data_IF_822575104118
#
_entry.id   IF_822575104118
#
_cell.length_a   1.000
_cell.length_b   1.000
_cell.length_c   1.000
_cell.angle_alpha   90.00
_cell.angle_beta   90.00
_cell.angle_gamma   90.00
#
_symmetry.space_group_name_H-M   'P 1'
#
loop_
_entity.id
_entity.type
_entity.pdbx_description
1 polymer ?
#
# COMPACT_ATOMS: atom_id res chain seq x y z
N UNK A 1 4.28 -8.73 -8.41
CA UNK A 1 4.69 -9.01 -7.53
C UNK A 1 6.45 -8.01 -7.55
N UNK A 2 7.00 -8.11 -6.38
CA UNK A 2 8.19 -7.20 -6.35
C UNK A 2 9.37 -7.75 -6.08
N UNK A 3 10.40 -7.60 -6.51
CA UNK A 3 11.63 -8.06 -6.91
C UNK A 3 12.71 -7.50 -5.48
N UNK A 4 12.26 -6.70 -5.13
CA UNK A 4 13.00 -6.10 -4.10
C UNK A 4 12.06 -5.05 -2.81
N UNK A 5 12.13 -5.26 -1.82
CA UNK A 5 11.48 -4.33 -0.54
C UNK A 5 11.32 -2.95 -1.05
N UNK A 6 12.51 -2.67 -1.47
CA UNK A 6 12.28 -0.70 -2.22
C UNK A 6 11.56 -0.92 -3.35
N UNK A 7 10.96 -1.88 -4.17
CA UNK A 7 10.06 -1.35 -5.39
C UNK A 7 8.76 -1.52 -4.89
N UNK A 8 8.62 -2.83 -3.67
CA UNK A 8 7.21 -2.44 -2.54
C UNK A 8 6.97 -1.26 -2.25
N UNK A 9 7.65 -0.43 -1.32
CA UNK A 9 7.91 0.07 -0.48
C UNK A 9 7.36 1.43 -1.47
N UNK A 10 8.09 1.36 -2.52
CA UNK A 10 7.62 2.77 -3.33
C UNK A 10 6.23 2.27 -4.61
N UNK A 11 6.16 0.85 -4.65
CA UNK A 11 4.66 1.24 -5.03
C UNK A 11 3.36 1.14 -4.03
N UNK A 12 3.53 0.55 -2.48
CA UNK A 12 2.71 1.32 -1.75
C UNK A 12 2.63 2.74 -1.15
N UNK A 13 3.80 3.43 -1.38
CA UNK A 13 3.60 4.54 -1.05
C UNK A 13 3.25 5.44 -1.89
N UNK A 14 3.21 5.22 -3.67
CA UNK A 14 2.59 6.13 -4.48
C UNK A 14 1.02 5.55 -4.20
N UNK A 15 0.55 4.26 -4.22
CA UNK A 15 -0.49 3.94 -3.78
C UNK A 15 -1.30 5.06 -2.51
N UNK A 16 -0.57 4.60 -1.45
CA UNK A 16 -0.93 5.42 -0.25
C UNK A 16 -1.22 7.01 -0.34
N UNK A 17 -0.50 7.72 -1.72
CA UNK A 17 -0.56 8.97 -2.22
C UNK A 17 -1.50 8.97 -2.98
N UNK A 18 -2.40 8.15 -3.61
CA UNK A 18 -3.89 8.16 -4.14
C UNK A 18 -4.83 8.27 -3.37
N UNK A 19 -4.67 7.62 -2.03
CA UNK A 19 -5.73 7.58 -1.45
C UNK A 19 -6.26 9.15 -0.58
N UNK A 20 -5.13 9.84 -0.63
CA UNK A 20 -5.45 11.22 0.09
C UNK A 20 -4.93 11.18 1.16
N UNK A 21 -4.75 10.01 1.88
CA UNK A 21 -4.09 9.47 3.11
C UNK A 21 -2.74 9.67 3.44
N UNK A 22 -2.21 9.71 4.72
CA UNK A 22 -1.43 9.78 5.71
C UNK A 22 -1.15 7.95 5.61
N UNK A 23 -0.13 7.47 5.27
CA UNK A 23 0.23 6.14 5.86
C UNK A 23 1.76 6.41 6.90
N UNK A 24 1.54 5.40 7.73
CA UNK A 24 2.98 5.61 8.48
C UNK A 24 2.88 3.66 8.85
N UNK A 25 4.44 3.41 8.64
CA UNK A 25 4.82 1.95 9.05
C UNK A 25 4.57 1.76 10.33
N UNK A 26 4.23 0.77 10.54
CA UNK A 26 3.69 -0.07 11.74
C UNK A 26 5.07 -1.41 11.94
N UNK A 27 5.09 -1.74 10.92
CA UNK A 27 6.26 -3.04 10.80
C UNK A 27 6.79 -3.04 9.57
N UNK A 28 8.37 -2.88 9.78
CA UNK A 28 9.22 -3.03 8.36
C UNK A 28 10.24 -4.13 9.10
N UNK A 29 10.79 -5.63 9.07
CA UNK A 29 11.63 -6.28 9.20
C UNK A 29 11.80 -6.84 7.94
N UNK A 30 12.88 -7.90 8.08
CA UNK A 30 13.59 -8.21 6.38
C UNK A 30 12.14 -9.24 5.35
N UNK A 31 11.12 -9.51 6.51
CA UNK A 31 10.62 -10.50 5.56
C UNK A 31 9.07 -10.04 5.55
N UNK A 32 8.97 -8.94 6.36
CA UNK A 32 7.77 -8.49 5.92
C UNK A 32 7.46 -6.74 6.49
N UNK A 33 6.46 -6.24 5.76
CA UNK A 33 6.36 -4.81 6.08
C UNK A 33 4.75 -4.53 5.56
N UNK A 34 4.33 -2.95 6.69
CA UNK A 34 3.25 -3.27 7.37
C UNK A 34 3.31 -1.87 6.94
N UNK A 35 1.94 -0.85 6.33
CA UNK A 35 1.75 0.39 6.75
C UNK A 35 0.23 0.70 7.60
N UNK A 36 -0.02 1.56 7.66
CA UNK A 36 -1.28 1.49 8.44
C UNK A 36 -1.43 2.82 8.18
N UNK A 37 -3.27 3.67 8.26
CA UNK A 37 -3.56 4.83 8.07
C UNK A 37 -3.08 5.67 9.48
N UNK A 38 -3.06 6.63 9.40
CA UNK A 38 -2.59 7.34 11.18
C UNK A 38 -3.37 8.10 11.64
N UNK A 39 -4.67 7.73 10.85
CA UNK A 39 -5.75 8.88 11.52
C UNK A 39 -6.46 7.69 12.32
N UNK A 40 -6.92 7.91 13.80
CA UNK A 40 -7.26 7.46 14.80
C UNK A 40 -8.58 6.31 14.29
N UNK A 41 -8.66 4.97 14.96
CA UNK A 41 -9.95 4.60 14.39
C UNK A 41 -10.00 3.64 12.84
N UNK A 42 -9.19 4.32 12.43
CA UNK A 42 -8.94 3.57 11.01
C UNK A 42 -8.35 2.15 10.71
N UNK A 43 -9.55 1.34 10.22
CA UNK A 43 -8.76 0.10 10.09
C UNK A 43 -7.76 -0.40 8.65
N UNK A 44 -8.00 0.82 7.97
CA UNK A 44 -6.65 0.62 6.97
C UNK A 44 -5.44 0.50 6.69
N UNK A 45 -5.16 -0.91 6.21
CA UNK A 45 -3.61 -1.75 6.14
C UNK A 45 -3.23 -2.09 4.94
N UNK A 46 -1.61 -2.05 4.92
CA UNK A 46 -1.29 -2.46 3.67
C UNK A 46 -0.08 -3.74 4.50
N UNK A 47 -0.42 -4.94 3.87
CA UNK A 47 0.69 -5.80 4.32
C UNK A 47 1.16 -6.42 3.11
N UNK A 48 2.67 -6.58 3.05
CA UNK A 48 3.07 -7.31 2.10
C UNK A 48 4.32 -7.93 2.92
N UNK A 49 4.66 -9.02 2.22
CA UNK A 49 5.80 -10.05 2.60
C UNK A 49 6.62 -10.95 1.36
N UNK A 50 7.37 -11.39 2.14
CA UNK A 50 8.22 -12.20 1.46
C UNK A 50 7.96 -14.02 2.04
N UNK A 51 7.40 -14.35 1.45
CA UNK A 51 6.89 -16.39 1.59
C UNK A 51 8.21 -17.03 1.62
N UNK A 52 8.56 -18.00 2.45
CA UNK A 52 9.69 -18.57 2.82
C UNK A 52 10.50 -19.46 1.94
N UNK A 53 9.31 -19.49 0.87
CA UNK A 53 10.07 -20.02 -0.02
C UNK A 53 10.14 -19.58 -1.86
N UNK A 54 9.69 -18.50 -1.38
CA UNK A 54 9.77 -17.41 -2.20
C UNK A 54 10.76 -15.98 -2.49
N UNK A 55 11.06 -15.35 -3.11
CA UNK A 55 12.49 -14.25 -3.45
C UNK A 55 11.66 -12.52 -3.38
N UNK A 56 10.29 -13.37 -4.32
CA UNK A 56 9.51 -11.73 -4.50
C UNK A 56 8.74 -11.37 -3.21
N UNK A 57 8.20 -10.13 -3.15
CA UNK A 57 7.71 -9.40 -2.28
C UNK A 57 6.11 -9.89 -3.41
N UNK A 58 5.27 -9.79 -2.22
CA UNK A 58 3.93 -9.80 -2.45
C UNK A 58 3.02 -8.98 -1.42
N UNK A 59 1.90 -8.45 -2.07
CA UNK A 59 0.77 -7.56 -1.05
C UNK A 59 -0.23 -8.67 -0.99
N UNK A 60 -0.31 -9.00 0.55
CA UNK A 60 -1.30 -9.29 0.94
C UNK A 60 -2.78 -9.57 1.09
N UNK A 61 -2.62 -7.79 1.91
CA UNK A 61 -3.79 -7.60 2.97
C UNK A 61 -3.77 -6.13 2.74
N UNK A 62 -4.92 -5.69 1.68
CA UNK A 62 -5.14 -4.31 1.56
C UNK A 62 -6.52 -3.96 2.20
N UNK A 63 -6.38 -3.62 3.09
CA UNK A 63 -7.56 -3.08 4.00
C UNK A 63 -8.15 -1.55 3.23
N UNK A 64 -9.35 -1.55 3.16
CA UNK A 64 -9.92 -0.02 2.58
C UNK A 64 -9.90 0.90 3.94
N UNK A 65 -10.13 1.93 3.35
CA UNK A 65 -10.19 2.74 4.72
C UNK A 65 -11.40 3.10 5.11
N UNK A 66 -11.99 3.45 6.45
CA UNK A 66 -12.86 3.81 6.90
C UNK A 66 -13.12 5.15 7.86
N UNK A 67 -12.12 5.34 7.10
CA UNK A 67 -12.11 7.47 7.64
C UNK A 67 -12.61 8.34 6.79
N UNK A 68 -12.98 9.39 7.04
CA UNK A 68 -13.67 10.16 6.04
C UNK A 68 -12.91 11.26 5.20
N UNK A 69 -12.45 11.36 4.39
CA UNK A 69 -11.75 12.00 3.59
C UNK A 69 -11.10 13.59 3.96
N UNK A 70 -10.75 13.82 5.28
CA UNK A 70 -9.98 15.13 5.25
C UNK A 70 -9.24 15.16 3.76
N UNK A 71 -10.10 16.43 2.94
CA UNK A 71 -9.48 16.90 2.14
C UNK A 71 -8.15 17.43 1.91
N UNK A 72 -6.99 17.03 1.18
CA UNK A 72 -5.52 17.95 1.56
C UNK A 72 -6.05 19.34 0.46
N UNK A 73 -5.72 20.16 1.01
CA UNK A 73 -6.42 21.37 0.41
C UNK A 73 -5.20 21.12 -1.22
N UNK A 74 -6.46 21.25 -2.02
CA UNK A 74 -5.80 20.55 -3.56
C UNK A 74 -5.95 19.48 -3.91
N UNK A 75 -7.06 19.02 -4.42
CA UNK A 75 -7.42 17.58 -5.24
C UNK A 75 -7.99 17.62 -6.24
N UNK A 76 -6.77 17.14 -7.26
CA UNK A 76 -7.34 17.06 -8.99
C UNK A 76 -7.14 15.01 -8.62
N UNK A 77 -8.25 14.53 -9.58
CA UNK A 77 -8.66 13.49 -9.62
C UNK A 77 -8.11 12.35 -10.28
N UNK A 78 -7.92 10.76 -10.16
CA UNK A 78 -7.39 9.38 -10.37
C UNK A 78 -6.44 8.93 -9.97
N UNK A 79 -6.39 7.94 -10.78
CA UNK A 79 -6.99 6.57 -10.79
C UNK A 79 -7.12 5.45 -9.47
N UNK A 80 -8.31 4.61 -9.99
CA UNK A 80 -8.20 3.38 -9.13
C UNK A 80 -7.21 1.74 -8.70
N UNK A 81 -6.71 1.76 -7.45
CA UNK A 81 -5.84 0.74 -7.42
C UNK A 81 -6.46 -0.43 -8.15
N UNK A 82 -7.25 -0.94 -8.97
CA UNK A 82 -7.64 -2.06 -9.03
C UNK A 82 -7.86 -2.13 -11.06
N UNK A 83 -7.33 -1.06 -11.63
CA UNK A 83 -7.14 -1.59 -12.98
C UNK A 83 -5.56 -1.69 -13.48
N UNK A 84 -4.88 -1.40 -12.51
CA UNK A 84 -3.36 -1.32 -13.63
C UNK A 84 -2.44 -2.84 -12.66
N UNK A 85 -3.13 -3.41 -11.90
CA UNK A 85 -2.26 -4.59 -11.64
C UNK A 85 -2.45 -6.08 -12.48
N UNK A 86 -3.44 -5.77 -13.58
CA UNK A 86 -3.75 -6.89 -14.57
C UNK A 86 -3.12 -6.89 -15.67
N UNK A 87 -1.84 -6.13 -16.02
CA UNK A 87 -1.77 -5.63 -17.68
C UNK A 87 -0.31 -6.21 -17.89
N UNK A 88 0.86 -6.58 -17.10
CA UNK A 88 1.93 -6.97 -17.41
C UNK A 88 1.97 -8.39 -17.05
N UNK A 89 1.44 -9.36 -17.77
CA UNK A 89 1.84 -10.72 -18.41
C UNK A 89 2.82 -10.28 -19.44
N UNK A 90 4.36 -10.48 -19.18
CA UNK A 90 4.78 -10.81 -20.00
C UNK A 90 6.60 -10.76 -19.58
#
# INVERSE_FOLDING_TARGET
>A
MFDTKKKLKYAVIKWAMSTQRVFRTHISNPTNYTVKCVETGCSAKVHGHVPKYNIHWVVTNVVPHNCVRKKPVGSSSKPDFNSHCATHVY
#
